data_IF_262660898092
#
_entry.id   IF_262660898092
#
_cell.length_a   1.000
_cell.length_b   1.000
_cell.length_c   1.000
_cell.angle_alpha   90.00
_cell.angle_beta   90.00
_cell.angle_gamma   90.00
#
_symmetry.space_group_name_H-M   'P 1'
#
loop_
_entity.id
_entity.type
_entity.pdbx_description
1 polymer ?
#
# COMPACT_ATOMS: atom_id res chain seq x y z
N UNK A 1 7.93 -17.72 8.67
CA UNK A 1 9.31 -18.15 8.79
C UNK A 1 10.09 -18.24 7.42
N UNK A 2 9.66 -17.69 5.80
CA UNK A 2 10.41 -17.98 4.94
C UNK A 2 10.70 -16.92 4.59
N UNK A 3 10.47 -15.19 5.13
CA UNK A 3 10.35 -14.26 4.79
C UNK A 3 11.97 -13.45 5.23
N UNK A 4 12.75 -14.20 6.00
CA UNK A 4 14.06 -13.47 6.75
C UNK A 4 14.83 -13.02 5.32
N UNK A 5 14.96 -12.90 4.49
CA UNK A 5 16.42 -13.14 3.32
C UNK A 5 15.30 -12.76 1.67
N UNK A 6 14.60 -11.91 1.56
CA UNK A 6 14.02 -11.59 0.42
C UNK A 6 14.41 -10.07 0.52
N UNK A 7 14.80 -9.61 -0.70
CA UNK A 7 16.07 -7.88 -1.33
C UNK A 7 14.61 -7.08 -1.19
N UNK A 8 14.48 -6.00 0.00
CA UNK A 8 13.72 -4.78 -0.30
C UNK A 8 12.98 -4.38 -1.64
N UNK A 9 14.00 -4.86 -2.55
CA UNK A 9 13.34 -4.14 -4.24
C UNK A 9 12.48 -5.19 -4.73
N UNK A 10 12.71 -6.51 -3.61
CA UNK A 10 11.75 -7.59 -4.73
C UNK A 10 10.27 -7.67 -3.81
N UNK A 11 10.74 -7.12 -2.25
CA UNK A 11 9.08 -7.06 -1.79
C UNK A 11 8.32 -5.83 -2.31
N UNK A 12 9.16 -4.77 -2.65
CA UNK A 12 8.15 -3.51 -2.89
C UNK A 12 7.89 -4.00 -4.79
N UNK A 13 8.43 -4.99 -5.08
CA UNK A 13 8.08 -5.04 -6.55
C UNK A 13 6.96 -6.37 -6.70
N UNK A 14 6.85 -7.01 -5.63
CA UNK A 14 5.77 -7.77 -5.41
C UNK A 14 4.50 -7.33 -4.94
N UNK A 15 4.28 -6.20 -4.21
CA UNK A 15 3.16 -5.28 -3.70
C UNK A 15 2.98 -4.17 -4.75
N UNK A 16 4.31 -3.53 -5.52
CA UNK A 16 3.46 -2.52 -6.75
C UNK A 16 2.62 -3.14 -7.69
N UNK A 17 3.26 -4.05 -8.06
CA UNK A 17 2.78 -4.79 -9.34
C UNK A 17 1.10 -5.34 -9.01
N UNK A 18 0.59 -5.29 -7.91
CA UNK A 18 -0.44 -5.62 -7.72
C UNK A 18 -1.40 -4.17 -7.32
N UNK A 19 -0.59 -3.16 -6.81
CA UNK A 19 -0.83 -1.67 -6.64
C UNK A 19 -1.32 -1.19 -8.11
N UNK A 20 -0.52 -1.45 -8.88
CA UNK A 20 -0.28 -0.51 -10.15
C UNK A 20 -1.79 -1.48 -10.92
N UNK A 21 -2.07 -2.63 -10.62
CA UNK A 21 -2.87 -3.55 -11.75
C UNK A 21 -4.49 -2.87 -10.59
N UNK A 22 -4.53 -2.28 -9.60
CA UNK A 22 -5.35 -2.17 -8.76
C UNK A 22 -6.12 -0.67 -9.41
N UNK A 23 -5.11 0.31 -9.59
CA UNK A 23 -5.30 1.37 -10.03
C UNK A 23 -5.23 1.59 -11.18
N UNK A 24 -5.28 0.66 -12.18
CA UNK A 24 -5.95 0.55 -13.90
C UNK A 24 -7.31 0.27 -13.46
N UNK A 25 -7.69 -1.28 -12.62
CA UNK A 25 -8.85 -1.10 -12.58
C UNK A 25 -10.03 -0.05 -12.50
N UNK A 26 -9.69 0.62 -11.34
CA UNK A 26 -9.99 1.56 -10.46
C UNK A 26 -10.46 2.62 -11.54
N UNK A 27 -8.88 3.12 -11.80
CA UNK A 27 -9.00 4.83 -12.75
C UNK A 27 -9.90 4.52 -14.00
N UNK A 28 -9.82 3.24 -14.93
CA UNK A 28 -10.87 3.37 -15.73
C UNK A 28 -12.26 3.21 -15.46
N UNK A 29 -12.96 3.21 -13.81
CA UNK A 29 -14.15 3.15 -13.62
C UNK A 29 -15.07 4.12 -13.21
N UNK A 30 -13.79 5.56 -12.63
CA UNK A 30 -14.16 6.57 -11.94
C UNK A 30 -13.53 7.87 -12.33
N UNK A 31 -13.97 9.24 -11.86
CA UNK A 31 -13.32 10.71 -11.97
C UNK A 31 -12.52 10.42 -10.75
N UNK A 32 -11.11 10.35 -10.74
CA UNK A 32 -10.20 10.58 -10.01
C UNK A 32 -9.46 11.59 -10.60
N UNK A 33 -9.12 13.15 -9.35
CA UNK A 33 -8.12 13.74 -9.75
C UNK A 33 -6.56 13.59 -9.34
N UNK A 34 -5.92 12.78 -8.52
CA UNK A 34 -5.48 12.50 -7.93
C UNK A 34 -4.96 10.65 -7.75
N UNK A 35 -4.12 10.02 -7.44
CA UNK A 35 -3.74 9.02 -6.55
C UNK A 35 -2.72 9.05 -5.63
N UNK A 36 -2.96 8.42 -4.15
CA UNK A 36 -2.02 8.80 -2.93
C UNK A 36 -1.71 6.79 -2.90
N UNK A 37 -0.31 6.86 -2.94
CA UNK A 37 0.07 5.49 -1.82
C UNK A 37 0.37 5.82 -1.14
N UNK A 38 -0.05 5.12 -0.03
CA UNK A 38 -0.05 5.34 1.45
C UNK A 38 1.30 3.81 1.97
N UNK A 39 2.33 3.97 2.18
CA UNK A 39 3.41 3.11 2.52
C UNK A 39 3.64 3.03 4.01
N UNK A 40 2.64 1.99 3.62
CA UNK A 40 3.55 1.22 6.15
C UNK A 40 3.91 -0.07 5.95
N UNK A 41 5.51 0.24 6.21
CA UNK A 41 6.40 -0.71 6.59
C UNK A 41 7.02 -0.38 7.50
N UNK A 42 8.13 -1.00 8.10
CA UNK A 42 8.89 -0.80 9.18
C UNK A 42 10.19 -0.89 8.66
N UNK A 43 10.25 -1.50 7.85
CA UNK A 43 12.02 -0.78 6.38
C UNK A 43 11.76 0.45 6.06
N UNK A 44 13.25 1.30 6.26
CA UNK A 44 13.25 2.42 5.70
C UNK A 44 13.39 2.38 4.39
N UNK A 45 14.44 1.21 3.78
CA UNK A 45 14.91 0.84 2.63
C UNK A 45 13.43 1.00 1.30
N UNK A 46 12.18 -0.24 1.90
CA UNK A 46 11.50 0.04 0.88
C UNK A 46 10.84 1.65 1.16
N UNK A 47 10.39 2.28 1.98
CA UNK A 47 10.23 3.19 2.00
C UNK A 47 10.70 4.13 0.82
N UNK A 48 11.87 4.44 0.97
CA UNK A 48 12.85 5.02 -0.23
C UNK A 48 12.89 4.57 -1.47
N UNK A 49 12.62 3.10 -1.80
CA UNK A 49 13.04 3.31 -2.96
C UNK A 49 11.02 3.21 -3.31
N UNK A 50 10.19 3.25 -2.84
CA UNK A 50 8.84 3.42 -3.30
C UNK A 50 8.63 4.76 -3.29
N UNK A 51 8.98 5.79 -3.18
CA UNK A 51 9.29 7.27 -3.15
C UNK A 51 10.35 7.74 -4.02
N UNK A 52 11.14 6.89 -4.44
CA UNK A 52 12.40 7.46 -5.52
C UNK A 52 11.51 6.74 -6.97
N UNK A 53 10.70 5.54 -6.52
CA UNK A 53 10.62 4.94 -8.04
C UNK A 53 9.03 5.13 -8.14
N UNK A 54 8.23 5.82 -7.39
CA UNK A 54 6.37 5.73 -7.49
C UNK A 54 6.25 7.44 -7.75
N UNK A 55 6.80 7.99 -7.17
CA UNK A 55 6.42 9.25 -6.28
C UNK A 55 6.33 10.41 -7.66
N UNK A 56 5.28 11.15 -8.02
CA UNK A 56 5.31 12.11 -8.79
C UNK A 56 5.27 11.65 -10.14
N UNK A 57 5.04 10.32 -10.34
CA UNK A 57 4.91 10.17 -11.70
C UNK A 57 3.30 10.12 -12.17
N UNK A 58 3.39 10.29 -13.50
CA UNK A 58 2.07 11.24 -13.97
C UNK A 58 1.50 9.39 -14.62
N UNK A 59 -0.02 9.29 -14.65
CA UNK A 59 -0.63 8.07 -15.01
C UNK A 59 -1.76 8.74 -15.99
N UNK A 60 -1.41 8.14 -16.90
CA UNK A 60 -2.31 8.61 -18.09
C UNK A 60 -3.85 7.55 -18.28
N UNK A 61 -4.56 8.33 -18.14
CA UNK A 61 -6.24 7.48 -18.47
C UNK A 61 -6.58 7.39 -20.02
N UNK A 62 -6.79 6.27 -20.64
CA UNK A 62 -7.10 6.35 -21.81
C UNK A 62 -8.58 6.03 -21.37
N UNK A 63 -9.45 6.89 -21.50
CA UNK A 63 -10.85 6.74 -21.74
C UNK A 63 -11.21 6.64 -23.43
N UNK A 64 -12.02 5.03 -23.62
CA UNK A 64 -12.39 4.55 -24.56
C UNK A 64 -13.76 5.20 -25.10
N UNK A 65 -13.52 6.48 -25.56
CA UNK A 65 -14.40 6.69 -27.01
C UNK A 65 -14.26 8.21 -27.06
N UNK A 66 -12.90 8.84 -26.49
CA UNK A 66 -12.70 10.99 -26.87
C UNK A 66 -11.64 10.48 -26.32
N UNK A 67 -10.66 11.34 -27.34
CA UNK A 67 -9.02 11.29 -27.08
C UNK A 67 -8.60 12.28 -25.87
N UNK A 68 -9.23 12.48 -24.89
CA UNK A 68 -9.19 12.88 -23.91
C UNK A 68 -8.08 12.17 -23.08
N UNK A 69 -6.93 12.32 -22.89
CA UNK A 69 -5.89 12.06 -21.88
C UNK A 69 -5.85 13.09 -20.81
N UNK A 70 -6.32 12.70 -19.97
CA UNK A 70 -6.16 12.81 -18.56
C UNK A 70 -4.85 12.31 -17.35
N UNK A 71 -4.12 13.34 -17.46
CA UNK A 71 -2.87 12.74 -16.62
C UNK A 71 -3.35 13.04 -15.33
N UNK A 72 -3.16 12.10 -14.62
CA UNK A 72 -2.84 12.06 -13.10
C UNK A 72 -1.98 11.94 -12.43
N UNK A 73 -1.28 13.00 -11.42
CA UNK A 73 -0.13 12.53 -10.65
C UNK A 73 -0.58 11.60 -9.72
N UNK A 74 0.59 10.72 -9.21
CA UNK A 74 0.90 9.96 -8.10
C UNK A 74 1.39 10.68 -7.18
N UNK A 75 0.84 10.61 -5.94
CA UNK A 75 1.45 10.99 -4.58
C UNK A 75 2.08 10.17 -4.05
N UNK A 76 3.70 9.42 -3.13
CA UNK A 76 3.68 8.82 -2.63
C UNK A 76 4.34 9.26 -0.78
N UNK A 77 3.07 8.80 0.05
CA UNK A 77 3.58 9.09 1.28
C UNK A 77 4.12 7.61 2.06
N UNK A 78 4.44 7.78 3.21
CA UNK A 78 5.40 7.03 3.81
C UNK A 78 5.11 7.26 5.24
N UNK A 79 4.89 6.43 6.29
CA UNK A 79 4.24 6.86 7.60
C UNK A 79 5.60 6.82 8.41
N UNK A 80 5.48 7.11 9.67
CA UNK A 80 6.75 7.14 10.25
C UNK A 80 7.12 5.70 10.99
N UNK A 81 6.39 4.78 11.30
CA UNK A 81 6.32 3.88 12.60
C UNK A 81 6.83 2.32 12.31
N UNK A 82 7.49 2.28 13.07
CA UNK A 82 8.09 1.60 13.55
C UNK A 82 8.07 0.13 13.94
N UNK A 83 8.43 -0.80 13.29
CA UNK A 83 7.95 -2.42 14.00
C UNK A 83 9.10 -2.84 15.04
N UNK A 84 8.49 -3.91 15.74
CA UNK A 84 9.37 -4.45 16.63
C UNK A 84 11.25 -4.73 16.16
N UNK A 85 11.32 -4.97 14.36
CA UNK A 85 13.00 -5.46 14.74
C UNK A 85 13.66 -3.99 14.45
N UNK A 86 12.48 -2.65 13.99
CA UNK A 86 13.48 -1.39 13.56
C UNK A 86 13.23 -0.63 14.40
N UNK A 87 13.04 -0.95 16.14
CA UNK A 87 12.91 0.04 16.89
C UNK A 87 14.44 -0.40 17.73
N UNK A 88 15.07 1.07 18.00
CA UNK A 88 16.35 1.23 19.10
C UNK A 88 16.04 -0.14 20.47
N UNK A 89 14.82 -0.14 20.95
CA UNK A 89 14.48 -0.25 22.62
C UNK A 89 13.43 -1.37 22.17
N UNK A 90 13.09 -2.42 23.36
CA UNK A 90 12.37 -3.71 23.10
C UNK A 90 11.29 -3.12 23.93
N UNK A 91 11.18 -1.92 24.39
CA UNK A 91 10.46 -1.13 25.08
C UNK A 91 9.57 -0.19 24.39
N UNK A 92 8.17 0.34 23.72
CA UNK A 92 7.94 0.86 22.99
C UNK A 92 7.64 1.90 23.81
N UNK A 93 7.79 3.66 23.28
CA UNK A 93 8.07 4.66 24.39
C UNK A 93 6.45 4.79 23.66
N UNK A 94 5.63 5.84 24.64
CA UNK A 94 3.70 6.12 24.40
C UNK A 94 4.01 6.63 22.70
N UNK A 95 5.18 7.57 22.30
CA UNK A 95 5.45 7.88 21.18
C UNK A 95 5.12 6.18 19.70
N UNK A 96 6.01 5.74 20.08
CA UNK A 96 5.86 4.78 18.46
C UNK A 96 4.56 3.50 19.10
N UNK A 97 3.76 3.72 20.21
CA UNK A 97 2.59 3.14 19.91
C UNK A 97 1.42 4.60 19.32
N UNK A 98 1.76 5.53 19.67
CA UNK A 98 1.10 6.31 19.16
C UNK A 98 0.83 6.59 17.02
N UNK A 99 2.15 6.37 16.60
CA UNK A 99 2.54 6.15 15.38
C UNK A 99 2.06 5.11 14.95
N UNK A 100 2.02 3.82 16.03
CA UNK A 100 1.34 2.54 15.10
C UNK A 100 -0.15 2.83 15.32
N UNK A 101 -1.03 3.68 15.99
CA UNK A 101 -1.82 3.72 16.22
C UNK A 101 -2.78 4.48 15.36
N UNK A 102 -2.12 5.45 14.84
CA UNK A 102 -2.43 6.31 13.54
C UNK A 102 -1.87 5.78 12.46
N UNK A 103 -1.21 4.92 11.89
CA UNK A 103 -0.82 4.35 10.69
C UNK A 103 -1.89 2.70 10.40
N UNK A 104 -2.28 2.31 11.57
CA UNK A 104 -3.65 1.72 11.73
C UNK A 104 -4.96 2.11 11.59
N UNK A 105 -5.39 3.56 11.93
CA UNK A 105 -6.22 4.51 11.60
C UNK A 105 -6.04 4.98 10.06
N UNK A 106 -5.20 5.58 9.35
CA UNK A 106 -4.89 5.45 8.45
C UNK A 106 -5.44 4.35 7.10
N UNK A 107 -4.58 3.38 7.95
CA UNK A 107 -5.21 2.27 6.62
C UNK A 107 -7.10 2.49 6.57
N UNK A 108 -7.31 2.35 8.26
CA UNK A 108 -8.76 2.18 7.61
C UNK A 108 -9.52 3.25 6.98
N UNK A 109 -8.78 4.46 6.54
CA UNK A 109 -9.28 5.86 5.89
C UNK A 109 -9.38 4.99 4.36
N UNK A 110 -8.51 4.38 3.57
CA UNK A 110 -8.02 3.83 2.74
C UNK A 110 -9.82 3.56 2.18
N UNK A 111 -9.11 3.95 0.85
CA UNK A 111 -10.31 3.20 -0.18
C UNK A 111 -10.12 1.80 -0.85
N UNK A 112 -8.78 1.18 -0.96
CA UNK A 112 -8.41 -0.18 -0.69
C UNK A 112 -7.08 -0.44 0.24
N UNK A 113 -7.09 -1.27 0.58
CA UNK A 113 -5.64 -1.83 0.72
C UNK A 113 -4.55 -3.27 0.49
N UNK A 114 -3.37 -2.96 -0.31
CA UNK A 114 -2.63 -3.83 -0.47
C UNK A 114 -2.03 -4.57 0.44
N UNK A 115 -1.87 -5.58 0.62
CA UNK A 115 -0.99 -6.10 1.84
C UNK A 115 -0.15 -7.60 1.59
N UNK A 116 1.42 -7.42 1.80
CA UNK A 116 1.86 -9.10 1.51
C UNK A 116 1.38 -9.99 2.78
N UNK A 117 1.13 -11.63 2.20
CA UNK A 117 0.15 -12.31 2.59
C UNK A 117 0.56 -12.47 4.40
N UNK A 118 -0.56 -13.10 4.87
CA UNK A 118 -0.58 -13.50 6.44
C UNK A 118 -1.50 -12.57 7.07
N UNK A 119 -1.86 -12.72 8.25
CA UNK A 119 -2.70 -11.90 9.56
C UNK A 119 -1.78 -10.61 9.43
N UNK A 120 -1.71 -9.78 8.97
CA UNK A 120 -0.79 -8.63 8.89
C UNK A 120 -1.68 -7.55 9.70
N UNK A 121 -0.96 -6.25 9.90
CA UNK A 121 -1.18 -5.22 11.03
C UNK A 121 -2.25 -4.46 9.68
N UNK A 122 -1.75 -4.25 7.96
CA UNK A 122 -3.09 -4.22 7.62
C UNK A 122 -4.37 -4.69 6.99
N UNK A 123 -4.37 -6.08 7.11
CA UNK A 123 -5.36 -7.24 7.77
C UNK A 123 -6.14 -6.36 8.55
N UNK A 124 -5.70 -6.14 9.92
CA UNK A 124 -6.33 -5.86 11.23
C UNK A 124 -7.15 -4.40 10.80
N UNK A 125 -6.48 -3.52 9.90
CA UNK A 125 -6.79 -2.43 9.75
C UNK A 125 -7.71 -2.26 8.94
N UNK A 126 -8.08 -2.99 7.52
CA UNK A 126 -9.05 -2.72 6.57
C UNK A 126 -10.12 -3.86 7.19
N UNK A 127 -9.92 -4.64 8.51
CA UNK A 127 -11.35 -5.11 8.71
C UNK A 127 -12.13 -4.56 9.70
N UNK A 128 -11.26 -3.29 10.41
CA UNK A 128 -11.93 -2.34 11.20
C UNK A 128 -13.08 -1.67 10.84
N UNK A 129 -12.90 -1.30 9.63
CA UNK A 129 -13.57 -0.84 8.46
C UNK A 129 -14.72 -0.89 7.05
N UNK A 130 -14.17 -2.47 7.13
CA UNK A 130 -14.67 -3.19 6.09
C UNK A 130 -14.53 -2.87 4.90
N UNK A 131 -13.06 -2.37 4.68
CA UNK A 131 -12.22 -2.08 3.55
C UNK A 131 -11.90 -3.09 2.94
N UNK A 132 -11.70 -2.96 1.18
CA UNK A 132 -11.29 -3.91 0.16
C UNK A 132 -10.02 -4.48 0.47
N UNK A 133 -9.78 -5.47 1.02
CA UNK A 133 -8.25 -6.00 0.97
C UNK A 133 -7.93 -7.01 0.29
N UNK A 134 -6.85 -6.47 -0.70
CA UNK A 134 -6.12 -6.99 -1.53
C UNK A 134 -4.84 -8.03 -1.06
N UNK A 135 -4.17 -9.36 -1.38
CA UNK A 135 -3.19 -9.67 -0.77
C UNK A 135 -2.26 -10.06 -2.13
N UNK A 136 -1.65 -9.42 -1.76
CA UNK A 136 -0.49 -9.64 -2.50
C UNK A 136 -0.07 -10.93 -2.72
N UNK A 137 -0.57 -11.76 -3.64
CA UNK A 137 0.20 -13.54 -3.75
C UNK A 137 1.01 -13.45 -4.71
N UNK A 138 2.30 -14.33 -4.65
CA UNK A 138 2.98 -14.48 -5.99
C UNK A 138 3.43 -13.90 -7.11
N UNK A 139 1.85 -13.42 -7.80
CA UNK A 139 1.76 -13.41 -9.21
C UNK A 139 0.68 -12.20 -9.34
N UNK A 140 0.20 -11.45 -8.57
CA UNK A 140 -1.09 -10.34 -8.45
C UNK A 140 -2.00 -10.76 -9.72
N UNK A 141 -1.88 -12.18 -10.30
CA UNK A 141 -2.91 -11.81 -11.31
C UNK A 141 -4.29 -12.38 -11.12
N UNK A 142 -4.33 -12.71 -9.70
CA UNK A 142 -5.90 -12.70 -8.85
C UNK A 142 -5.91 -11.95 -7.73
N UNK A 143 -6.14 -10.60 -7.45
CA UNK A 143 -6.51 -9.56 -6.43
C UNK A 143 -7.93 -10.33 -6.13
N UNK A 144 -7.11 -11.30 -4.72
CA UNK A 144 -8.09 -12.07 -3.87
C UNK A 144 -9.04 -10.75 -2.52
N UNK A 145 -10.48 -10.78 -3.13
CA UNK A 145 -10.93 -9.99 -2.23
C UNK A 145 -11.10 -10.68 -1.07
N UNK A 146 -10.77 -9.84 0.39
CA UNK A 146 -11.10 -10.86 1.65
C UNK A 146 -12.49 -10.04 1.74
N UNK A 147 -14.01 -10.71 1.08
CA UNK A 147 -14.56 -10.12 2.07
C UNK A 147 -14.65 -10.97 3.02
N UNK A 148 -15.65 -9.86 3.99
CA UNK A 148 -15.70 -10.11 5.57
C UNK A 148 -16.93 -11.45 5.15
N UNK A 149 -16.81 -12.68 5.75
CA UNK A 149 -17.96 -13.58 5.91
C UNK A 149 -19.00 -13.21 7.08
#
# INVERSE_FOLDING_TARGET
>A
NVERGRSPSIMLKLVSNCVLKLEEERLSGGDFTSVVWMVVTDSPEVKRLAVETYNNQSIDLVFNQTELSTSVLRKVLTTTSRGMQTRKNRSPSTQDFAEALLDWYLIGESDAVVSHGGVSFGTTGSLRTARSQHVAKNSCSKLGWVLDK
#
